data_IF_944711668814
#
_entry.id   IF_944711668814
#
_cell.length_a   1.000
_cell.length_b   1.000
_cell.length_c   1.000
_cell.angle_alpha   90.00
_cell.angle_beta   90.00
_cell.angle_gamma   90.00
#
_symmetry.space_group_name_H-M   'P 1'
#
loop_
_entity.id
_entity.type
_entity.pdbx_description
1 polymer ?
#
# COMPACT_ATOMS: atom_id res chain seq x y z
N UNK A 1 12.88 2.11 4.05
CA UNK A 1 13.40 1.62 2.39
C UNK A 1 13.62 0.00 2.86
N UNK A 2 12.66 -0.50 3.10
CA UNK A 2 12.57 -1.82 3.44
C UNK A 2 12.76 -2.63 2.46
N UNK A 3 12.35 -2.54 0.70
CA UNK A 3 12.19 -3.51 0.41
C UNK A 3 13.17 -3.85 -1.62
N UNK A 4 12.94 -3.08 -1.89
CA UNK A 4 13.59 -2.17 -3.00
C UNK A 4 15.06 -1.55 -2.78
N UNK A 5 15.97 -1.47 -3.66
CA UNK A 5 16.81 -0.49 -3.46
C UNK A 5 16.30 0.84 -3.22
N UNK A 6 17.01 2.21 -2.69
CA UNK A 6 16.91 3.46 -2.89
C UNK A 6 16.70 3.82 -4.08
N UNK A 7 15.73 4.61 -4.15
CA UNK A 7 15.09 5.07 -5.63
C UNK A 7 15.73 6.15 -6.11
N UNK A 8 16.34 6.20 -7.30
CA UNK A 8 17.75 6.91 -8.13
C UNK A 8 16.36 8.26 -7.90
N UNK A 9 15.09 8.41 -8.18
CA UNK A 9 14.59 9.84 -8.40
C UNK A 9 13.19 9.35 -7.35
N UNK A 10 12.34 10.48 -6.77
CA UNK A 10 11.30 10.53 -5.99
C UNK A 10 10.54 11.72 -6.71
N UNK A 11 9.45 11.56 -7.09
CA UNK A 11 8.49 12.67 -7.26
C UNK A 11 7.82 12.84 -6.26
N UNK A 12 7.35 14.28 -6.08
CA UNK A 12 6.49 14.56 -4.86
C UNK A 12 5.24 15.14 -5.37
N UNK A 13 3.97 15.67 -4.97
CA UNK A 13 3.21 16.76 -5.10
C UNK A 13 4.18 18.16 -4.44
N UNK A 14 3.54 19.15 -4.92
CA UNK A 14 3.69 20.60 -4.60
C UNK A 14 3.85 20.65 -3.25
N UNK A 15 3.31 19.76 -1.89
CA UNK A 15 3.33 20.21 -0.57
C UNK A 15 4.44 20.53 0.12
N UNK A 16 4.22 21.61 1.10
CA UNK A 16 5.09 22.53 2.29
C UNK A 16 6.49 21.14 2.66
N UNK A 17 5.61 20.14 2.97
CA UNK A 17 6.32 19.28 3.61
C UNK A 17 7.50 18.89 3.05
N UNK A 18 7.12 18.03 1.61
CA UNK A 18 8.07 17.35 0.96
C UNK A 18 9.30 18.55 0.55
N UNK A 19 9.22 19.72 0.61
CA UNK A 19 9.93 21.08 0.18
C UNK A 19 11.17 21.17 1.92
N UNK A 20 10.65 20.42 2.92
CA UNK A 20 11.55 21.00 4.34
C UNK A 20 12.43 20.46 4.18
N UNK A 21 13.83 21.51 4.82
CA UNK A 21 14.69 20.71 4.60
C UNK A 21 15.35 19.79 5.59
N UNK A 22 14.75 19.03 6.49
CA UNK A 22 14.24 17.42 6.73
C UNK A 22 13.98 16.48 5.36
N UNK A 23 13.64 16.81 4.92
CA UNK A 23 13.13 15.90 3.67
C UNK A 23 14.48 16.27 2.41
N UNK A 24 14.98 17.47 2.09
CA UNK A 24 16.00 17.60 1.10
C UNK A 24 17.28 16.96 1.81
N UNK A 25 17.84 17.30 2.89
CA UNK A 25 18.54 16.40 3.79
C UNK A 25 18.59 14.82 3.73
N UNK A 26 17.29 14.12 3.92
CA UNK A 26 17.22 12.80 3.69
C UNK A 26 16.88 12.13 2.09
N UNK A 27 16.84 13.16 1.26
CA UNK A 27 17.21 13.05 0.21
C UNK A 27 18.60 12.99 -0.35
N UNK A 28 19.39 13.77 0.33
CA UNK A 28 20.85 13.95 -0.17
C UNK A 28 21.68 12.91 0.48
N UNK A 29 21.31 12.80 2.00
CA UNK A 29 21.88 11.26 2.50
C UNK A 29 21.82 10.32 1.95
N UNK A 30 20.85 10.19 1.28
CA UNK A 30 20.51 8.58 0.09
C UNK A 30 20.66 9.04 -0.94
N UNK A 31 20.88 9.73 -1.67
CA UNK A 31 21.07 10.03 -3.06
C UNK A 31 20.05 10.01 -4.02
N UNK A 32 19.47 10.71 -3.68
CA UNK A 32 17.92 10.47 -3.88
C UNK A 32 17.41 11.90 -4.85
N UNK A 33 17.33 11.48 -6.11
CA UNK A 33 17.00 13.08 -6.65
C UNK A 33 15.36 13.58 -6.32
N UNK A 34 15.56 14.27 -5.88
CA UNK A 34 13.83 14.71 -5.74
C UNK A 34 13.23 15.55 -6.57
N UNK A 35 12.26 15.27 -7.30
CA UNK A 35 11.52 16.06 -8.04
C UNK A 35 9.99 16.37 -7.45
N UNK A 36 9.38 17.55 -8.23
CA UNK A 36 8.20 17.83 -8.04
C UNK A 36 7.29 17.65 -8.79
N UNK A 37 6.31 17.43 -9.03
CA UNK A 37 5.31 16.95 -9.98
C UNK A 37 4.60 18.74 -10.06
N UNK A 38 4.26 18.91 -11.54
CA UNK A 38 4.03 20.24 -11.84
C UNK A 38 2.55 20.51 -11.30
N UNK A 39 2.53 21.81 -10.76
CA UNK A 39 0.78 22.52 -10.17
C UNK A 39 -0.46 22.04 -11.16
N UNK A 40 -0.31 21.54 -12.63
CA UNK A 40 -0.88 21.66 -13.73
C UNK A 40 -1.48 20.34 -14.12
N UNK A 41 -1.43 19.23 -13.42
CA UNK A 41 -1.32 18.07 -13.92
C UNK A 41 -1.49 17.01 -12.80
N UNK A 42 -2.34 17.27 -12.16
CA UNK A 42 -2.85 16.39 -10.48
C UNK A 42 -2.80 15.19 -11.24
N UNK A 43 -3.37 14.59 -12.65
CA UNK A 43 -3.51 13.35 -13.22
C UNK A 43 -2.16 12.12 -13.11
N UNK A 44 -1.05 12.91 -12.80
CA UNK A 44 0.39 12.24 -12.27
C UNK A 44 0.42 11.69 -10.83
N UNK A 45 -0.28 12.17 -9.77
CA UNK A 45 -0.01 11.49 -8.61
C UNK A 45 -1.30 10.66 -8.32
N UNK A 46 -2.41 10.49 -9.42
CA UNK A 46 -3.75 9.73 -9.07
C UNK A 46 -3.54 8.19 -8.68
N UNK A 47 -2.50 7.83 -8.51
CA UNK A 47 -2.13 6.37 -8.34
C UNK A 47 -1.61 6.21 -7.21
N UNK A 48 -0.44 7.23 -6.70
CA UNK A 48 -0.52 7.55 -5.38
C UNK A 48 -1.15 7.42 -4.55
N UNK A 49 -2.25 8.51 -4.82
CA UNK A 49 -3.05 8.67 -3.94
C UNK A 49 -4.32 7.72 -3.89
N UNK A 50 -4.53 6.80 -4.87
CA UNK A 50 -5.40 5.36 -4.75
C UNK A 50 -4.53 4.63 -3.62
N UNK A 51 -3.22 4.66 -3.89
CA UNK A 51 -2.43 3.73 -3.20
C UNK A 51 -2.81 4.40 -1.70
N UNK A 52 -2.26 5.88 -1.34
CA UNK A 52 -2.10 5.98 -0.01
C UNK A 52 -3.56 6.08 0.67
N UNK A 53 -4.99 6.25 -0.01
CA UNK A 53 -6.32 6.07 0.15
C UNK A 53 -6.64 4.31 0.47
N UNK A 54 -5.90 3.41 0.07
CA UNK A 54 -6.27 1.99 0.61
C UNK A 54 -5.35 2.02 1.72
N UNK A 55 -4.09 2.06 1.73
CA UNK A 55 -2.77 2.14 2.94
C UNK A 55 -3.91 2.71 4.67
N UNK A 56 -4.48 4.11 4.00
CA UNK A 56 -5.20 4.85 4.75
C UNK A 56 -6.23 3.89 6.19
N UNK A 57 -6.80 3.21 4.88
CA UNK A 57 -8.11 2.39 5.50
C UNK A 57 -7.78 1.01 6.10
N UNK A 58 -6.62 1.12 5.64
CA UNK A 58 -6.29 -0.01 6.58
C UNK A 58 -5.43 -0.06 8.10
N UNK A 59 -5.09 0.88 7.73
CA UNK A 59 -4.76 1.50 9.00
C UNK A 59 -5.79 2.10 10.00
N UNK A 60 -6.94 3.04 9.02
CA UNK A 60 -7.57 3.28 10.18
C UNK A 60 -8.86 1.88 10.76
N UNK A 61 -8.68 0.81 10.17
CA UNK A 61 -9.22 -0.90 10.46
C UNK A 61 -8.13 -1.15 11.71
N UNK A 62 -6.90 -0.97 11.87
CA UNK A 62 -5.70 -1.17 12.54
C UNK A 62 -5.44 -0.62 14.00
N UNK A 63 -6.68 0.94 13.89
CA UNK A 63 -6.57 1.72 14.59
C UNK A 63 -7.40 2.20 15.54
N UNK A 64 -8.72 1.26 15.96
CA UNK A 64 -10.14 1.42 16.12
C UNK A 64 -10.50 1.83 17.47
N UNK A 65 -8.88 1.26 18.93
CA UNK A 65 -8.91 1.79 19.69
C UNK A 65 -7.76 3.03 20.15
N UNK A 66 -6.97 3.00 19.66
CA UNK A 66 -5.52 4.06 20.03
C UNK A 66 -4.92 4.41 18.43
N UNK A 67 -5.51 5.30 18.29
CA UNK A 67 -4.91 6.49 17.06
C UNK A 67 -3.95 7.08 17.06
N UNK A 68 -3.24 6.73 18.52
CA UNK A 68 -1.61 7.83 18.72
C UNK A 68 -0.99 6.61 17.72
N UNK A 69 -0.98 5.44 17.83
CA UNK A 69 -0.51 4.39 17.85
C UNK A 69 -0.08 3.63 16.34
N UNK A 70 0.13 4.92 15.26
CA UNK A 70 -0.44 4.68 13.59
C UNK A 70 1.25 4.25 13.35
N UNK A 71 2.34 4.87 13.73
CA UNK A 71 3.49 4.40 13.31
C UNK A 71 3.94 3.04 13.85
N UNK A 72 3.51 2.27 14.96
CA UNK A 72 4.26 0.80 14.90
C UNK A 72 3.17 0.28 14.40
N UNK A 73 2.30 0.94 13.77
CA UNK A 73 0.38 -0.06 12.83
C UNK A 73 1.17 -0.34 11.19
N UNK A 74 1.98 0.82 11.28
CA UNK A 74 2.19 1.15 9.41
C UNK A 74 3.03 0.06 8.87
N UNK A 75 3.90 -1.06 9.41
CA UNK A 75 4.76 -1.65 8.88
C UNK A 75 3.09 -2.87 8.48
N UNK A 76 2.61 -3.43 9.34
CA UNK A 76 1.80 -3.99 9.11
C UNK A 76 0.38 -3.59 8.01
N UNK A 77 0.28 -2.42 7.98
CA UNK A 77 -0.60 -1.91 7.12
C UNK A 77 0.24 -2.29 5.72
N UNK A 78 1.35 -1.34 5.31
CA UNK A 78 2.09 -1.88 4.03
C UNK A 78 2.25 -3.29 4.15
N UNK A 79 2.53 -4.16 4.87
CA UNK A 79 1.92 -5.65 4.67
C UNK A 79 0.84 -6.10 3.93
N UNK A 80 0.00 -5.57 4.75
CA UNK A 80 -1.49 -6.19 4.47
C UNK A 80 -1.77 -5.77 2.68
N UNK A 81 -1.49 -4.40 2.80
CA UNK A 81 -1.95 -3.59 1.54
C UNK A 81 -1.10 -4.49 -0.35
N UNK A 82 0.01 -5.06 0.42
CA UNK A 82 1.18 -5.71 -0.67
C UNK A 82 0.37 -7.59 -0.91
N UNK A 83 -0.15 -7.93 0.02
CA UNK A 83 -1.04 -9.13 -0.06
C UNK A 83 -2.49 -9.24 -0.26
N UNK A 84 -3.18 -7.76 -0.09
CA UNK A 84 -4.00 -7.73 -0.55
C UNK A 84 -4.46 -7.98 -2.18
N UNK A 85 -5.46 -8.93 -2.37
CA UNK A 85 -5.41 -8.54 -4.10
C UNK A 85 -6.00 -7.40 -4.57
N UNK A 86 -5.82 -6.95 -6.33
CA UNK A 86 -6.02 -5.73 -6.42
C UNK A 86 -6.71 -5.55 -7.48
N UNK A 87 -7.91 -5.25 -8.02
CA UNK A 87 -8.91 -5.35 -8.98
C UNK A 87 -8.44 -5.19 -10.24
N UNK A 88 -7.13 -4.12 -9.94
CA UNK A 88 -6.42 -3.57 -11.71
C UNK A 88 -5.11 -4.44 -12.42
N UNK A 89 -4.66 -5.47 -11.51
CA UNK A 89 -3.60 -6.33 -11.72
C UNK A 89 -4.11 -7.63 -11.83
N UNK A 90 -5.70 -8.11 -11.10
CA UNK A 90 -6.22 -9.28 -10.91
C UNK A 90 -5.17 -10.56 -9.93
N UNK A 91 -4.85 -9.73 -9.12
CA UNK A 91 -3.47 -10.30 -8.67
C UNK A 91 -3.36 -9.28 -7.01
N UNK A 92 -2.33 -10.40 -6.20
CA UNK A 92 -1.49 -9.07 -5.22
C UNK A 92 -0.46 -8.59 -5.93
N UNK A 93 0.03 -7.55 -5.24
CA UNK A 93 1.24 -6.95 -5.72
C UNK A 93 2.58 -8.17 -5.08
N UNK A 94 2.53 -8.65 -4.12
CA UNK A 94 3.54 -9.68 -3.76
C UNK A 94 3.69 -10.59 -4.56
N UNK A 95 2.61 -11.40 -5.17
CA UNK A 95 2.21 -12.41 -6.27
C UNK A 95 3.06 -12.16 -7.57
N UNK A 96 2.78 -10.79 -8.13
CA UNK A 96 3.12 -10.15 -8.97
C UNK A 96 4.98 -9.87 -9.09
N UNK A 97 5.36 -9.87 -8.14
CA UNK A 97 6.64 -9.85 -8.16
C UNK A 97 7.47 -10.75 -7.60
N UNK A 98 6.73 -11.59 -7.25
CA UNK A 98 7.76 -13.09 -6.52
C UNK A 98 7.26 -14.10 -7.08
N UNK A 99 6.16 -14.21 -7.78
CA UNK A 99 5.24 -15.61 -7.94
C UNK A 99 5.16 -16.94 -7.90
N UNK A 100 5.29 -15.94 -6.29
CA UNK A 100 4.63 -17.47 -5.13
C UNK A 100 3.63 -16.65 -4.57
N UNK A 101 2.83 -17.24 -3.80
CA UNK A 101 2.25 -17.24 -2.67
C UNK A 101 2.74 -16.92 -1.13
N UNK A 102 1.79 -15.53 -0.83
CA UNK A 102 2.65 -15.42 0.75
C UNK A 102 2.74 -16.26 1.68
N UNK A 103 3.83 -16.45 2.29
CA UNK A 103 3.90 -17.23 3.85
C UNK A 103 4.16 -16.14 5.13
N UNK A 104 3.50 -16.64 5.58
CA UNK A 104 3.07 -15.69 6.64
C UNK A 104 3.76 -16.48 7.85
N UNK A 105 4.65 -15.26 8.67
CA UNK A 105 5.43 -15.12 9.83
C UNK A 105 3.82 -15.69 10.71
N UNK A 106 4.10 -16.58 11.67
CA UNK A 106 3.02 -17.01 12.71
C UNK A 106 3.22 -15.40 13.52
N UNK A 107 3.54 -14.45 13.89
CA UNK A 107 3.67 -13.12 14.55
C UNK A 107 2.60 -12.34 13.57
N UNK A 108 2.47 -12.53 12.38
CA UNK A 108 1.89 -11.48 11.49
C UNK A 108 0.38 -11.76 11.11
N UNK A 109 0.43 -13.56 11.30
CA UNK A 109 -0.46 -13.82 10.33
C UNK A 109 -1.96 -13.50 10.86
N UNK A 110 -2.46 -13.52 12.24
CA UNK A 110 -3.31 -13.36 13.05
C UNK A 110 -4.22 -12.17 12.71
N UNK A 111 -3.90 -10.90 12.73
CA UNK A 111 -3.86 -9.20 12.47
C UNK A 111 -4.21 -9.20 10.86
N UNK A 112 -3.50 -9.54 10.53
CA UNK A 112 -3.51 -9.40 9.10
C UNK A 112 -4.56 -10.55 8.18
N UNK A 113 -4.72 -11.41 8.58
CA UNK A 113 -5.30 -12.71 8.08
C UNK A 113 -6.98 -12.20 8.41
N UNK A 114 -7.49 -11.51 9.73
CA UNK A 114 -8.44 -10.75 9.58
C UNK A 114 -9.29 -9.52 9.00
N UNK A 115 -7.49 -8.94 8.68
CA UNK A 115 -8.01 -7.59 7.43
C UNK A 115 -8.28 -8.71 6.50
N UNK A 116 -7.62 -9.24 5.68
CA UNK A 116 -8.25 -9.38 4.70
C UNK A 116 -9.50 -10.55 4.29
N UNK A 117 -9.87 -11.09 5.58
CA UNK A 117 -11.05 -11.49 5.31
C UNK A 117 -12.37 -10.78 5.61
N UNK A 118 -12.35 -9.41 6.08
CA UNK A 118 -12.55 -8.38 6.48
C UNK A 118 -12.82 -7.61 4.94
N UNK A 119 -11.58 -7.66 4.02
CA UNK A 119 -11.74 -6.96 3.05
C UNK A 119 -12.73 -7.77 1.99
N UNK A 120 -12.50 -9.58 1.78
CA UNK A 120 -13.23 -10.25 0.88
C UNK A 120 -14.73 -10.11 1.76
N UNK A 121 -15.12 -9.97 2.72
CA UNK A 121 -16.55 -9.68 2.97
C UNK A 121 -17.31 -8.42 2.53
N UNK A 122 -16.58 -7.73 2.25
CA UNK A 122 -16.96 -6.64 1.32
C UNK A 122 -17.56 -7.08 0.21
N UNK A 123 -16.76 -7.40 -0.49
CA UNK A 123 -17.23 -8.11 -1.80
C UNK A 123 -18.47 -8.47 -1.95
N UNK A 124 -19.46 -7.55 -3.00
CA UNK A 124 -20.52 -7.94 -3.27
C UNK A 124 -21.24 -9.52 -3.51
N UNK A 125 -21.92 -10.31 -2.97
CA UNK A 125 -21.92 -11.87 -2.80
C UNK A 125 -22.30 -12.02 -4.81
N UNK A 126 -22.63 -11.42 -5.29
CA UNK A 126 -22.89 -11.55 -6.91
C UNK A 126 -21.44 -11.51 -7.43
N UNK A 127 -20.52 -10.53 -7.23
CA UNK A 127 -18.84 -10.52 -7.51
C UNK A 127 -18.89 -12.35 -7.22
N UNK A 128 -18.67 -13.00 -6.01
CA UNK A 128 -18.26 -13.77 -5.33
C UNK A 128 -18.77 -15.05 -6.48
N UNK A 129 -20.13 -15.16 -6.94
CA UNK A 129 -20.48 -16.51 -7.56
C UNK A 129 -19.66 -16.25 -8.96
N UNK A 130 -19.15 -14.99 -9.71
CA UNK A 130 -18.54 -14.74 -10.91
C UNK A 130 -17.49 -15.42 -10.65
N UNK A 131 -16.39 -15.23 -9.70
CA UNK A 131 -15.11 -16.10 -9.47
C UNK A 131 -15.23 -17.33 -9.65
N UNK A 132 -16.47 -17.61 -9.05
CA UNK A 132 -16.28 -19.34 -8.19
C UNK A 132 -16.45 -19.86 -10.06
N UNK A 133 -17.50 -19.63 -11.02
CA UNK A 133 -17.61 -19.90 -12.12
C UNK A 133 -16.78 -20.09 -12.75
N UNK A 134 -15.80 -19.10 -12.63
CA UNK A 134 -14.41 -18.74 -13.75
C UNK A 134 -13.21 -19.80 -13.37
N UNK A 135 -13.53 -20.42 -11.94
CA UNK A 135 -12.32 -21.36 -11.65
C UNK A 135 -12.40 -23.06 -11.78
N UNK A 136 -13.89 -22.99 -12.24
CA UNK A 136 -14.83 -24.15 -12.89
C UNK A 136 -14.60 -24.32 -14.11
N UNK A 137 -13.67 -23.83 -15.10
CA UNK A 137 -13.55 -23.78 -16.37
C UNK A 137 -12.39 -24.55 -16.53
#
# INVERSE_FOLDING_TARGET
MSRFRVPRKLITNNAAMFKSKKMVDFCHKYHICLGHSTAYYPQGNRLEESSNKSVMRIIKKLLQENRKAWHSKLIHALWADRISMKKSIDTSPFQLVYGSDVIFPSSLSLPVRRLLQEEEAEIDPKQRRTYQLVELQ
#
